data_IF_449401890413
#
_entry.id   IF_449401890413
#
_cell.length_a   1.000
_cell.length_b   1.000
_cell.length_c   1.000
_cell.angle_alpha   90.00
_cell.angle_beta   90.00
_cell.angle_gamma   90.00
#
_symmetry.space_group_name_H-M   'P 1'
#
loop_
_entity.id
_entity.type
_entity.pdbx_description
1 polymer ?
#
# COMPACT_ATOMS: atom_id res chain seq x y z
N UNK A 1 -8.95 -19.44 -21.69
CA UNK A 1 -9.95 -19.88 -21.18
C UNK A 1 -10.49 -19.28 -19.62
N UNK A 2 -11.57 -18.88 -19.55
CA UNK A 2 -11.46 -17.38 -17.79
C UNK A 2 -12.85 -18.07 -17.37
N UNK A 3 -12.69 -18.63 -15.85
CA UNK A 3 -14.27 -18.59 -15.43
C UNK A 3 -14.81 -17.53 -14.85
N UNK A 4 -16.32 -17.44 -15.93
CA UNK A 4 -17.00 -16.60 -15.92
C UNK A 4 -16.95 -15.13 -14.52
N UNK A 5 -16.84 -15.40 -13.15
CA UNK A 5 -16.75 -14.55 -12.57
C UNK A 5 -15.37 -13.21 -12.84
N UNK A 6 -14.39 -14.05 -13.26
CA UNK A 6 -13.64 -13.22 -13.56
C UNK A 6 -13.44 -12.68 -15.01
N UNK A 7 -14.00 -12.85 -15.95
CA UNK A 7 -14.15 -12.35 -17.22
C UNK A 7 -14.91 -10.89 -16.83
N UNK A 8 -16.59 -11.51 -16.54
CA UNK A 8 -17.00 -10.47 -16.00
C UNK A 8 -16.44 -9.06 -14.65
N UNK A 9 -15.77 -9.44 -14.48
CA UNK A 9 -15.17 -8.71 -13.26
C UNK A 9 -13.94 -7.97 -14.10
N UNK A 10 -13.04 -9.06 -15.01
CA UNK A 10 -11.97 -7.85 -16.07
C UNK A 10 -12.80 -7.43 -16.59
N UNK A 11 -13.61 -7.23 -17.45
CA UNK A 11 -14.34 -6.57 -18.70
C UNK A 11 -14.91 -5.36 -18.08
N UNK A 12 -15.48 -5.68 -16.75
CA UNK A 12 -16.47 -4.65 -15.57
C UNK A 12 -15.18 -3.75 -15.56
N UNK A 13 -13.99 -4.08 -14.94
CA UNK A 13 -12.98 -3.16 -15.02
C UNK A 13 -12.81 -1.99 -15.84
N UNK A 14 -12.33 -2.83 -17.18
CA UNK A 14 -12.31 -2.10 -18.19
C UNK A 14 -13.01 -0.88 -18.80
N UNK A 15 -14.29 -1.63 -19.12
CA UNK A 15 -15.65 -0.83 -19.50
C UNK A 15 -15.67 0.65 -18.41
N UNK A 16 -15.76 0.29 -17.11
CA UNK A 16 -16.04 1.24 -16.03
C UNK A 16 -14.84 2.46 -15.91
N UNK A 17 -13.68 1.79 -16.22
CA UNK A 17 -12.45 2.87 -16.31
C UNK A 17 -12.25 3.40 -17.67
N UNK A 18 -12.54 3.01 -18.81
CA UNK A 18 -12.84 3.96 -20.26
C UNK A 18 -13.90 4.71 -19.79
N UNK A 19 -15.20 4.57 -19.30
CA UNK A 19 -16.38 5.37 -19.17
C UNK A 19 -16.28 6.21 -18.65
N UNK A 20 -15.15 5.68 -17.17
CA UNK A 20 -15.10 7.05 -15.98
C UNK A 20 -13.58 8.46 -16.79
N UNK A 21 -13.44 7.55 -17.57
CA UNK A 21 -12.18 8.72 -18.19
C UNK A 21 -12.42 9.62 -19.26
N UNK A 22 -13.46 9.25 -20.08
CA UNK A 22 -14.28 9.64 -20.80
C UNK A 22 -15.45 10.30 -20.59
N UNK A 23 -15.57 10.64 -19.30
CA UNK A 23 -16.16 11.78 -18.61
C UNK A 23 -15.71 12.65 -17.89
N UNK A 24 -15.72 14.24 -18.34
CA UNK A 24 -15.63 15.29 -17.97
C UNK A 24 -15.95 15.68 -16.75
N UNK A 25 -14.04 15.89 -16.06
CA UNK A 25 -14.29 16.39 -14.52
C UNK A 25 -15.03 17.75 -14.66
N UNK A 26 -16.25 17.18 -14.00
CA UNK A 26 -17.40 18.54 -13.91
C UNK A 26 -16.83 19.39 -12.15
N UNK A 27 -15.90 19.05 -11.58
CA UNK A 27 -15.42 19.66 -10.33
C UNK A 27 -14.87 20.84 -10.19
N UNK A 28 -15.38 21.43 -9.12
CA UNK A 28 -14.59 23.05 -8.86
C UNK A 28 -13.45 23.43 -9.44
N UNK A 29 -12.23 22.34 -9.05
CA UNK A 29 -11.16 22.25 -9.51
C UNK A 29 -11.28 22.65 -10.90
N UNK A 30 -11.76 21.42 -12.21
CA UNK A 30 -11.64 21.50 -13.51
C UNK A 30 -12.86 22.83 -13.76
N UNK A 31 -13.38 23.56 -13.08
CA UNK A 31 -14.25 24.68 -13.58
C UNK A 31 -13.70 26.17 -13.27
N UNK A 32 -12.62 26.11 -12.13
CA UNK A 32 -11.53 26.98 -12.01
C UNK A 32 -10.82 27.09 -13.20
N UNK A 33 -9.77 25.54 -13.38
CA UNK A 33 -8.82 25.83 -14.48
C UNK A 33 -9.41 25.52 -15.63
N UNK A 34 -10.45 25.91 -16.23
CA UNK A 34 -11.33 26.34 -17.37
C UNK A 34 -11.58 27.53 -17.55
N UNK A 35 -11.86 28.31 -16.42
CA UNK A 35 -12.21 29.70 -16.60
C UNK A 35 -10.58 30.50 -16.18
N UNK A 36 -9.85 30.43 -15.31
CA UNK A 36 -8.14 30.71 -16.15
C UNK A 36 -7.75 30.48 -17.29
N UNK A 37 -8.24 29.61 -18.09
CA UNK A 37 -7.85 29.20 -19.33
C UNK A 37 -8.32 29.91 -20.57
N UNK A 38 -9.88 30.67 -20.12
CA UNK A 38 -10.79 31.95 -21.16
C UNK A 38 -9.57 32.84 -20.79
N UNK A 39 -9.77 32.95 -19.32
CA UNK A 39 -9.01 34.71 -19.25
C UNK A 39 -7.80 34.62 -19.45
N UNK A 40 -6.84 33.87 -19.61
CA UNK A 40 -5.31 33.73 -20.04
C UNK A 40 -4.91 33.29 -21.85
N UNK A 41 -6.02 32.76 -22.25
CA UNK A 41 -6.10 32.38 -23.68
C UNK A 41 -4.45 31.55 -23.78
N UNK A 42 -4.58 30.81 -22.59
CA UNK A 42 -3.40 29.30 -21.90
C UNK A 42 -3.66 28.84 -22.30
N UNK A 43 -3.53 27.66 -23.54
CA UNK A 43 -3.63 26.10 -23.75
C UNK A 43 -3.53 25.47 -22.73
N UNK A 44 -2.64 25.77 -21.80
CA UNK A 44 -2.24 24.46 -20.94
C UNK A 44 -2.50 24.31 -19.34
N UNK A 45 -3.95 24.08 -19.18
CA UNK A 45 -4.73 23.95 -17.76
C UNK A 45 -3.61 22.63 -16.90
N UNK A 46 -2.92 23.85 -15.82
CA UNK A 46 -2.30 23.40 -14.94
C UNK A 46 -2.41 24.21 -13.79
N UNK A 47 -2.14 22.96 -12.42
CA UNK A 47 -2.25 24.46 -11.20
C UNK A 47 -0.73 24.64 -10.59
N UNK A 48 -0.83 25.81 -9.50
CA UNK A 48 0.20 26.26 -9.62
C UNK A 48 0.71 25.38 -8.56
N UNK A 49 1.92 24.61 -9.12
CA UNK A 49 2.67 23.58 -7.90
C UNK A 49 3.60 24.63 -6.61
N UNK A 50 4.33 25.79 -7.17
CA UNK A 50 4.30 26.05 -6.18
C UNK A 50 3.75 26.82 -4.99
N UNK A 51 2.33 27.22 -5.05
CA UNK A 51 1.47 27.43 -4.03
C UNK A 51 1.31 26.50 -2.90
N UNK A 52 1.34 25.04 -3.47
CA UNK A 52 0.83 24.02 -3.16
C UNK A 52 2.26 23.62 -1.93
N UNK A 53 3.36 23.79 -2.57
CA UNK A 53 4.91 23.56 -2.06
C UNK A 53 4.91 24.25 -0.78
N UNK A 54 4.77 25.63 -0.40
CA UNK A 54 4.72 26.66 0.39
C UNK A 54 3.47 26.48 1.10
N UNK A 55 2.24 25.64 0.94
CA UNK A 55 0.89 25.13 1.80
C UNK A 55 1.40 23.47 2.74
N UNK A 56 2.48 22.88 2.11
CA UNK A 56 2.69 21.38 2.80
C UNK A 56 4.01 21.57 3.39
N UNK A 57 4.68 22.66 2.92
CA UNK A 57 6.27 23.08 3.48
C UNK A 57 7.15 21.59 3.08
N UNK A 58 6.86 21.68 1.30
CA UNK A 58 7.29 20.16 0.94
C UNK A 58 7.80 20.77 -0.80
N UNK A 59 9.10 20.44 -0.81
CA UNK A 59 9.27 20.93 -2.61
C UNK A 59 9.32 19.83 -2.88
N UNK A 60 8.70 19.79 -4.31
CA UNK A 60 9.05 18.80 -5.38
C UNK A 60 10.08 19.07 -6.49
N UNK A 61 10.23 17.68 -6.89
CA UNK A 61 11.42 17.63 -8.17
C UNK A 61 10.58 17.74 -9.62
N UNK A 62 10.62 17.92 -10.72
CA UNK A 62 10.05 17.73 -11.92
C UNK A 62 8.99 16.96 -12.24
N UNK A 63 9.22 15.93 -11.98
CA UNK A 63 7.91 14.15 -11.62
C UNK A 63 7.45 14.70 -11.14
N UNK A 64 7.30 14.68 -9.89
CA UNK A 64 6.50 15.04 -8.89
C UNK A 64 5.80 15.95 -9.11
N UNK A 65 6.21 17.24 -9.51
CA UNK A 65 5.80 18.61 -9.91
C UNK A 65 4.31 17.87 -11.40
N UNK A 66 5.17 17.42 -12.18
CA UNK A 66 4.07 17.25 -13.25
C UNK A 66 2.82 16.12 -13.19
N UNK A 67 3.61 14.67 -11.34
CA UNK A 67 2.30 14.23 -10.97
C UNK A 67 1.49 14.93 -10.61
N UNK A 68 1.76 16.53 -10.02
CA UNK A 68 0.35 17.12 -9.45
C UNK A 68 -0.13 17.93 -10.35
N UNK A 69 0.33 18.08 -11.37
CA UNK A 69 -0.38 19.06 -12.50
C UNK A 69 -1.35 17.50 -13.40
N UNK A 70 -0.77 16.88 -13.43
CA UNK A 70 -1.35 15.54 -14.60
C UNK A 70 -2.82 15.17 -13.41
N UNK A 71 -2.62 15.06 -12.25
CA UNK A 71 -4.05 14.54 -11.46
C UNK A 71 -4.83 15.52 -11.10
N UNK A 72 -4.53 16.81 -12.03
CA UNK A 72 -5.80 17.92 -11.49
C UNK A 72 -6.41 18.00 -12.53
N UNK A 73 -5.68 17.95 -13.86
CA UNK A 73 -6.75 17.20 -15.30
C UNK A 73 -7.05 16.04 -15.38
N UNK A 74 -6.42 15.32 -15.11
CA UNK A 74 -6.55 13.67 -15.09
C UNK A 74 -7.87 13.35 -14.56
N UNK A 75 -8.89 12.53 -15.06
CA UNK A 75 -10.02 11.68 -14.75
C UNK A 75 -9.63 10.51 -14.34
N UNK A 76 -8.86 9.97 -14.57
CA UNK A 76 -8.15 8.36 -14.45
C UNK A 76 -6.52 8.53 -14.28
N UNK A 77 -5.86 8.27 -13.20
CA UNK A 77 -4.30 8.07 -13.51
C UNK A 77 -3.67 7.65 -12.41
N UNK A 78 -2.52 6.92 -13.22
CA UNK A 78 -1.69 6.06 -11.94
C UNK A 78 -0.58 6.55 -11.90
N UNK A 79 0.15 6.61 -10.44
CA UNK A 79 1.20 6.98 -9.53
C UNK A 79 1.39 5.79 -9.63
N UNK A 80 3.42 5.41 -10.18
CA UNK A 80 4.04 4.44 -10.40
C UNK A 80 5.34 4.93 -9.56
N UNK A 81 6.25 3.94 -9.31
CA UNK A 81 7.75 4.07 -8.41
C UNK A 81 7.87 2.94 -7.71
N UNK A 82 9.91 2.80 -7.70
CA UNK A 82 10.14 1.91 -6.86
C UNK A 82 10.08 2.35 -5.31
N UNK A 83 10.27 1.60 -4.56
CA UNK A 83 10.96 2.05 -2.96
C UNK A 83 11.80 3.46 -3.14
N UNK A 84 11.84 4.31 -1.92
CA UNK A 84 12.55 5.55 -2.10
C UNK A 84 12.06 6.65 -2.85
N UNK A 85 11.07 6.19 -4.13
CA UNK A 85 10.87 7.31 -5.37
C UNK A 85 10.35 8.52 -4.86
N UNK A 86 9.15 8.27 -3.56
CA UNK A 86 8.81 9.53 -2.93
C UNK A 86 6.90 9.84 -3.44
N UNK A 87 6.70 8.31 -3.75
CA UNK A 87 5.13 7.99 -4.40
C UNK A 87 4.36 8.88 -2.91
N UNK A 88 4.95 8.71 -1.52
CA UNK A 88 4.05 9.32 -0.32
C UNK A 88 3.62 10.68 -0.21
N UNK A 89 4.68 11.25 -0.52
CA UNK A 89 5.40 12.39 -0.61
C UNK A 89 4.60 13.14 -1.75
N UNK A 90 4.28 12.80 -3.16
CA UNK A 90 4.41 12.96 -4.05
C UNK A 90 2.49 13.06 -4.07
N UNK A 91 1.97 11.89 -3.60
CA UNK A 91 0.44 11.27 -3.09
C UNK A 91 0.17 12.51 -2.13
N UNK A 92 0.91 13.20 -0.74
CA UNK A 92 0.79 14.39 -0.19
C UNK A 92 0.57 15.64 -1.26
N UNK A 93 1.40 16.05 -1.94
CA UNK A 93 0.98 17.18 -2.85
C UNK A 93 -0.10 16.80 -3.62
N UNK A 94 -0.66 15.69 -4.45
CA UNK A 94 -1.76 15.61 -5.28
C UNK A 94 -3.16 15.65 -4.21
N UNK A 95 -3.20 15.13 -3.10
CA UNK A 95 -4.19 15.90 -1.85
C UNK A 95 -4.15 16.91 -1.71
N UNK A 96 -2.95 17.79 -1.13
CA UNK A 96 -3.35 19.30 -0.94
C UNK A 96 -3.92 19.92 -2.40
N UNK A 97 -3.39 19.84 -3.51
CA UNK A 97 -4.07 20.19 -4.63
C UNK A 97 -5.47 20.19 -4.61
N UNK A 98 -6.17 18.87 -3.94
CA UNK A 98 -7.42 19.22 -4.65
C UNK A 98 -8.01 19.85 -3.06
N UNK A 99 -7.53 19.48 -2.01
CA UNK A 99 -7.87 19.91 -0.80
C UNK A 99 -8.38 21.99 -0.73
N UNK A 100 -7.04 22.63 -1.79
CA UNK A 100 -6.60 23.78 -1.77
C UNK A 100 -8.24 24.03 -2.95
N UNK A 101 -8.69 22.82 -3.93
CA UNK A 101 -10.02 23.67 -4.52
C UNK A 101 -10.83 23.20 -3.90
N UNK A 102 -11.21 22.91 -2.62
CA UNK A 102 -12.18 22.18 -1.83
C UNK A 102 -13.02 21.02 -2.01
N UNK A 103 -12.08 20.36 -2.78
CA UNK A 103 -12.82 18.79 -3.36
C UNK A 103 -12.79 17.82 -1.91
N UNK A 104 -13.36 17.27 -1.42
CA UNK A 104 -13.66 16.08 -0.94
C UNK A 104 -12.78 14.57 -1.44
N UNK A 105 -11.48 14.68 -0.71
CA UNK A 105 -10.54 13.35 -1.07
C UNK A 105 -10.88 12.05 -0.08
N UNK A 106 -11.47 11.17 -0.73
CA UNK A 106 -11.79 9.94 0.15
C UNK A 106 -10.68 9.08 -0.07
N UNK A 107 -10.04 8.65 0.37
CA UNK A 107 -8.12 7.90 0.91
C UNK A 107 -8.56 6.26 1.34
N UNK A 108 -8.12 5.51 0.30
CA UNK A 108 -8.12 3.92 0.46
C UNK A 108 -6.82 2.93 0.28
N UNK A 109 -7.32 1.84 0.51
CA UNK A 109 -6.31 1.02 0.41
C UNK A 109 -6.33 -0.40 0.59
N UNK A 110 -6.04 -1.48 -0.06
CA UNK A 110 -6.32 -2.84 0.19
C UNK A 110 -5.68 -3.27 1.99
N UNK A 111 -5.19 -3.17 2.44
CA UNK A 111 -4.82 -3.68 3.73
C UNK A 111 -4.75 -2.87 4.94
N UNK A 112 -5.52 -3.36 6.14
CA UNK A 112 -5.09 -2.27 6.95
C UNK A 112 -4.45 -1.27 7.47
N UNK A 113 -3.21 -1.48 7.35
CA UNK A 113 -1.90 -0.90 7.53
C UNK A 113 -1.67 0.39 6.38
N UNK A 114 -1.90 0.42 5.31
CA UNK A 114 -1.89 1.36 4.51
C UNK A 114 -2.58 2.60 4.92
N UNK A 115 -4.07 2.23 5.29
CA UNK A 115 -4.65 3.33 5.44
C UNK A 115 -4.04 4.01 6.65
N UNK A 116 -3.60 3.70 7.96
CA UNK A 116 -2.97 4.08 9.04
C UNK A 116 -1.67 5.33 8.91
N UNK A 117 -1.26 4.22 7.88
CA UNK A 117 -0.02 5.37 7.27
C UNK A 117 -0.70 6.79 6.73
N UNK A 118 -1.47 6.25 5.69
CA UNK A 118 -1.96 7.47 4.46
C UNK A 118 -2.50 8.60 5.65
N UNK A 119 -3.33 8.49 6.11
CA UNK A 119 -3.99 8.95 7.43
C UNK A 119 -2.79 9.78 8.59
N UNK A 120 -1.82 9.69 9.08
CA UNK A 120 -0.71 9.90 9.53
C UNK A 120 -0.09 11.17 8.95
N UNK A 121 0.59 10.56 7.21
CA UNK A 121 1.05 10.74 6.48
C UNK A 121 -0.01 12.62 5.25
N UNK A 122 -1.31 12.88 5.97
CA UNK A 122 -2.12 13.19 4.79
C UNK A 122 -3.15 14.34 6.22
N UNK A 123 -3.10 13.49 7.23
CA UNK A 123 -3.84 14.03 8.50
C UNK A 123 -5.95 13.90 8.05
N UNK A 124 -6.09 13.21 7.07
CA UNK A 124 -7.49 12.81 6.78
C UNK A 124 -7.29 11.05 6.75
N UNK A 125 -8.69 10.60 6.95
CA UNK A 125 -9.24 9.75 7.12
C UNK A 125 -9.24 8.76 5.91
N UNK A 126 -8.62 7.88 6.61
CA UNK A 126 -8.35 6.83 5.60
C UNK A 126 -8.73 5.36 5.44
N UNK A 127 -8.99 4.69 4.69
CA UNK A 127 -10.12 3.59 5.26
C UNK A 127 -9.94 2.59 4.13
N UNK A 128 -9.67 0.59 4.22
CA UNK A 128 -9.45 -0.09 3.85
C UNK A 128 -10.98 -0.18 2.40
N UNK A 129 -10.57 -0.26 1.45
CA UNK A 129 -10.92 -0.75 0.31
C UNK A 129 -12.88 -1.69 0.99
N UNK A 130 -12.53 -2.53 1.62
CA UNK A 130 -13.61 -3.11 2.29
C UNK A 130 -14.21 -2.60 3.23
N UNK A 131 -13.75 -1.38 3.70
CA UNK A 131 -14.71 -0.48 4.98
C UNK A 131 -15.28 0.56 3.79
N UNK A 132 -14.62 1.18 2.85
CA UNK A 132 -15.32 2.08 1.79
C UNK A 132 -16.23 1.85 1.77
N UNK A 133 -16.31 0.28 0.97
CA UNK A 133 -17.76 -0.28 0.46
C UNK A 133 -18.55 -0.74 1.82
N UNK A 134 -18.46 -0.31 2.65
CA UNK A 134 -19.14 -1.04 3.77
C UNK A 134 -19.20 -2.13 3.68
N UNK A 135 -18.42 -3.68 3.54
CA UNK A 135 -18.74 -4.77 3.35
C UNK A 135 -19.40 -5.53 4.47
N UNK A 136 -20.67 -6.29 4.21
CA UNK A 136 -21.38 -6.44 5.43
C UNK A 136 -21.48 -8.47 4.80
N UNK A 137 -20.88 -9.08 5.20
CA UNK A 137 -21.29 -10.74 5.29
C UNK A 137 -22.76 -11.08 5.69
N UNK A 138 -23.56 -11.86 5.49
CA UNK A 138 -23.31 -12.18 3.71
C UNK A 138 -23.83 -11.36 2.81
N UNK A 139 -24.29 -9.97 3.33
CA UNK A 139 -25.31 -8.93 1.88
C UNK A 139 -24.31 -8.54 0.87
N UNK A 140 -22.61 -8.83 1.47
CA UNK A 140 -22.27 -8.07 0.24
C UNK A 140 -21.47 -6.50 0.34
N UNK A 141 -21.24 -6.24 -0.48
CA UNK A 141 -20.89 -4.30 -0.23
C UNK A 141 -21.94 -3.48 -0.75
N UNK A 142 -21.96 -2.45 0.26
CA UNK A 142 -23.36 -1.86 0.32
C UNK A 142 -23.26 -0.42 -0.72
N UNK A 143 -22.11 -0.27 -0.61
CA UNK A 143 -21.68 1.05 -1.70
C UNK A 143 -21.49 0.05 -3.32
N UNK A 144 -21.78 0.68 -3.93
CA UNK A 144 -22.57 -0.22 -5.62
C UNK A 144 -22.67 1.27 -6.61
N UNK A 145 -23.01 0.73 -7.48
CA UNK A 145 -24.12 1.90 -8.79
C UNK A 145 -25.43 2.22 -8.07
N UNK A 146 -25.99 1.86 -7.62
CA UNK A 146 -27.14 2.33 -6.77
C UNK A 146 -27.22 3.09 -5.85
N UNK A 147 -25.89 3.02 -5.11
CA UNK A 147 -25.12 3.53 -3.76
C UNK A 147 -24.22 4.23 -3.76
N UNK A 148 -23.63 4.95 -4.68
CA UNK A 148 -21.73 5.23 -5.37
C UNK A 148 -21.68 6.22 -3.64
N UNK A 149 -20.36 5.78 -3.93
CA UNK A 149 -19.14 7.03 -2.47
C UNK A 149 -19.83 8.19 -3.09
N UNK A 150 -19.58 9.11 -2.25
CA UNK A 150 -19.54 10.27 -1.80
C UNK A 150 -18.70 11.04 -1.75
N UNK A 151 -17.78 11.75 -3.02
CA UNK A 151 -16.40 12.38 -2.60
C UNK A 151 -16.56 12.60 -3.97
N UNK A 152 -15.43 13.47 -4.52
CA UNK A 152 -14.98 14.44 -5.79
C UNK A 152 -13.71 14.06 -5.97
N UNK A 153 -12.91 12.88 -5.17
CA UNK A 153 -11.75 12.42 -5.74
C UNK A 153 -11.90 10.96 -4.64
N UNK A 154 -11.33 9.89 -5.36
CA UNK A 154 -10.57 8.94 -4.80
C UNK A 154 -9.06 8.38 -4.83
N UNK A 155 -8.90 8.82 -4.04
CA UNK A 155 -7.23 7.97 -4.39
C UNK A 155 -6.85 6.72 -3.39
N UNK A 156 -6.56 6.22 -4.25
CA UNK A 156 -6.45 4.76 -4.06
C UNK A 156 -4.95 4.01 -4.35
N UNK A 157 -4.33 4.05 -3.14
CA UNK A 157 -2.99 3.22 -2.53
C UNK A 157 -2.57 1.72 -2.45
N UNK A 158 -1.53 1.33 -2.74
CA UNK A 158 -1.01 -0.09 -2.97
C UNK A 158 -1.89 -0.81 -3.79
N UNK A 159 -2.11 -0.08 -4.66
CA UNK A 159 -3.03 -0.82 -5.92
C UNK A 159 -2.35 -2.13 -6.61
N UNK A 160 -1.17 -2.31 -6.34
CA UNK A 160 -1.06 -3.53 -6.57
C UNK A 160 -1.16 -5.37 -6.11
N UNK A 161 -1.58 -4.57 -5.01
CA UNK A 161 -1.88 -5.83 -3.83
C UNK A 161 -3.75 -5.73 -4.60
N UNK A 162 -4.67 -5.14 -5.34
CA UNK A 162 -5.90 -5.02 -5.44
C UNK A 162 -6.07 -6.26 -6.56
N UNK A 163 -6.68 -6.95 -6.11
CA UNK A 163 -7.28 -7.72 -7.43
C UNK A 163 -7.85 -8.03 -8.60
N UNK A 164 -8.72 -8.54 -9.18
CA UNK A 164 -9.72 -8.04 -10.50
C UNK A 164 -11.15 -7.87 -10.16
N UNK A 165 -11.64 -8.48 -8.53
CA UNK A 165 -12.91 -8.81 -8.44
C UNK A 165 -13.39 -7.71 -7.24
N UNK A 166 -11.93 -7.43 -6.58
CA UNK A 166 -11.58 -6.12 -5.26
C UNK A 166 -12.14 -4.85 -6.36
N UNK A 167 -10.86 -5.09 -7.31
CA UNK A 167 -11.34 -3.68 -8.24
C UNK A 167 -12.33 -3.25 -9.36
N UNK A 168 -13.14 -4.67 -9.42
CA UNK A 168 -14.76 -4.45 -10.06
C UNK A 168 -15.67 -4.04 -8.81
N UNK A 169 -15.38 -4.35 -7.77
CA UNK A 169 -16.17 -4.07 -6.87
C UNK A 169 -15.95 -2.51 -6.70
N UNK A 170 -14.93 -2.20 -6.00
CA UNK A 170 -15.02 -1.00 -6.03
C UNK A 170 -15.14 0.09 -7.06
N UNK A 171 -14.74 -0.28 -8.34
CA UNK A 171 -15.63 0.58 -9.77
C UNK A 171 -16.89 0.96 -9.95
N UNK A 172 -17.63 0.02 -9.16
CA UNK A 172 -19.07 -0.25 -9.16
C UNK A 172 -19.79 0.85 -8.42
N UNK A 173 -18.94 1.22 -7.60
CA UNK A 173 -18.90 2.58 -5.70
C UNK A 173 -18.78 3.76 -6.77
N UNK A 174 -17.49 3.65 -7.74
CA UNK A 174 -17.05 5.04 -7.67
C UNK A 174 -18.20 5.72 -9.13
N UNK A 175 -18.54 6.79 -8.48
CA UNK A 175 -19.90 7.72 -9.52
C UNK A 175 -18.64 8.37 -10.62
N UNK A 176 -19.78 8.72 -11.57
CA UNK A 176 -19.19 9.12 -13.17
C UNK A 176 -18.42 10.90 -13.10
N UNK A 177 -18.85 11.54 -11.87
CA UNK A 177 -18.70 12.76 -11.32
C UNK A 177 -16.67 12.54 -10.43
N UNK A 178 -16.46 11.37 -9.76
CA UNK A 178 -15.38 11.51 -8.85
C UNK A 178 -14.29 11.24 -10.11
N UNK A 179 -12.89 11.82 -9.71
CA UNK A 179 -11.58 11.39 -10.01
C UNK A 179 -10.75 10.17 -9.31
N UNK A 180 -10.47 9.10 -10.33
CA UNK A 180 -9.83 8.19 -9.61
C UNK A 180 -8.35 8.56 -10.03
N UNK A 181 -7.28 8.35 -8.79
CA UNK A 181 -6.00 8.57 -8.76
C UNK A 181 -5.67 6.97 -8.18
N UNK A 182 -4.99 6.48 -9.21
CA UNK A 182 -4.49 4.73 -8.50
C UNK A 182 -2.97 4.52 -8.13
N UNK A 183 -2.32 4.74 -7.20
CA UNK A 183 -0.92 4.58 -6.49
C UNK A 183 -0.83 3.27 -6.43
N UNK A 184 0.79 2.95 -6.91
CA UNK A 184 1.51 1.91 -6.36
C UNK A 184 2.55 1.48 -6.83
N UNK A 185 2.88 -0.53 -6.48
CA UNK A 185 4.47 0.22 -7.30
C UNK A 185 4.07 -1.60 -8.10
N UNK A 186 4.68 -1.26 -9.53
CA UNK A 186 4.18 -2.75 -9.82
C UNK A 186 5.16 -3.66 -10.13
N UNK A 187 6.15 -3.14 -9.40
CA UNK A 187 7.52 -4.26 -8.98
C UNK A 187 7.73 -4.82 -7.42
N UNK A 188 6.24 -4.44 -6.67
CA UNK A 188 5.99 -5.04 -5.69
C UNK A 188 5.16 -6.69 -5.82
N UNK A 189 4.71 -7.17 -4.72
CA UNK A 189 4.01 -8.75 -4.92
C UNK A 189 2.72 -7.96 -5.65
N UNK A 190 2.21 -9.01 -6.11
CA UNK A 190 1.08 -8.68 -7.23
C UNK A 190 0.39 -8.97 -5.66
N UNK A 191 -1.45 -9.65 -6.41
CA UNK A 191 -2.55 -9.63 -5.42
C UNK A 191 -2.21 -11.07 -5.19
N UNK A 192 -3.08 -11.30 -3.75
CA UNK A 192 -3.42 -13.17 -3.94
C UNK A 192 -4.41 -13.38 -4.81
N UNK A 193 -5.15 -12.88 -4.74
CA UNK A 193 -6.77 -13.09 -5.59
C UNK A 193 -6.03 -12.92 -6.93
N UNK A 194 -7.12 -13.48 -8.21
CA UNK A 194 -6.56 -13.31 -9.67
C UNK A 194 -6.43 -12.12 -10.36
N UNK A 195 -5.60 -11.76 -11.21
CA UNK A 195 -5.38 -10.94 -11.99
C UNK A 195 -3.99 -9.82 -11.61
N UNK A 196 -3.65 -9.15 -12.59
CA UNK A 196 -2.51 -7.65 -12.17
C UNK A 196 -3.21 -6.37 -12.46
N UNK A 197 -3.97 -6.42 -12.11
CA UNK A 197 -4.85 -5.28 -12.45
C UNK A 197 -4.00 -3.74 -12.68
N UNK A 198 -2.98 -3.39 -11.71
CA UNK A 198 -1.87 -2.04 -12.13
C UNK A 198 -1.34 -2.38 -12.99
N UNK A 199 -0.79 -3.23 -12.98
CA UNK A 199 -0.51 -3.59 -14.83
C UNK A 199 -0.48 -3.43 -15.93
N UNK A 200 -1.97 -4.07 -15.86
CA UNK A 200 -2.77 -4.20 -17.19
C UNK A 200 -3.29 -2.85 -16.96
N UNK A 201 -3.86 -2.10 -15.85
CA UNK A 201 -3.94 -0.72 -16.70
C UNK A 201 -3.16 -0.24 -17.42
N UNK A 202 -1.51 -0.04 -16.61
CA UNK A 202 -0.58 0.20 -17.06
C UNK A 202 -0.35 0.57 -18.70
N UNK A 203 -0.38 -1.16 -18.75
CA UNK A 203 0.12 -1.29 -20.35
C UNK A 203 -1.05 -1.44 -21.40
N UNK A 204 -1.88 -1.22 -20.79
CA UNK A 204 -2.83 -0.79 -21.55
C UNK A 204 -2.89 0.39 -22.49
N UNK A 205 -2.03 1.66 -21.67
CA UNK A 205 -1.85 2.62 -22.73
C UNK A 205 -2.61 3.34 -22.50
N UNK A 206 -3.77 3.33 -22.16
CA UNK A 206 -5.58 3.99 -22.21
C UNK A 206 -5.39 5.51 -20.93
N UNK A 207 -4.66 5.03 -20.43
CA UNK A 207 -4.66 6.63 -18.62
C UNK A 207 -2.93 6.91 -18.93
N UNK A 208 -3.62 8.38 -18.23
CA UNK A 208 -1.95 8.64 -17.45
C UNK A 208 -1.35 8.55 -16.77
N UNK A 209 -0.32 7.58 -16.84
CA UNK A 209 0.49 7.06 -15.86
C UNK A 209 2.00 8.02 -15.87
N UNK A 210 2.41 8.30 -14.27
CA UNK A 210 3.33 9.26 -13.94
C UNK A 210 4.41 8.27 -13.27
N UNK A 211 5.68 7.70 -13.69
CA UNK A 211 6.73 7.15 -13.17
C UNK A 211 7.46 7.98 -11.97
N UNK A 212 7.60 7.53 -11.05
CA UNK A 212 8.63 7.98 -10.55
C UNK A 212 10.04 7.43 -10.66
N UNK A 213 10.95 8.18 -11.03
CA UNK A 213 12.09 7.31 -11.48
C UNK A 213 13.43 7.45 -10.30
N UNK A 214 13.37 8.87 -10.06
CA UNK A 214 14.41 9.20 -9.11
C UNK A 214 14.28 8.90 -7.57
N UNK A 215 15.53 7.94 -7.42
CA UNK A 215 15.91 7.50 -5.91
C UNK A 215 16.16 9.11 -5.15
N UNK A 216 15.71 9.15 -3.79
CA UNK A 216 16.03 10.45 -3.28
C UNK A 216 17.52 9.92 -2.59
N UNK A 217 18.18 11.21 -2.15
CA UNK A 217 19.66 10.94 -1.70
C UNK A 217 19.77 9.81 -0.38
N UNK A 218 18.48 10.45 0.81
CA UNK A 218 18.30 9.30 1.68
C UNK A 218 18.65 7.92 1.62
N UNK A 219 17.39 7.57 0.30
CA UNK A 219 16.58 6.34 -0.09
C UNK A 219 18.22 5.43 -0.81
N UNK A 220 19.07 6.66 -1.30
CA UNK A 220 20.41 6.34 -2.37
C UNK A 220 21.41 5.71 -1.41
N UNK A 221 21.23 5.90 -0.08
CA UNK A 221 22.13 5.44 1.14
C UNK A 221 22.06 4.53 1.67
N UNK A 222 20.61 3.86 1.40
CA UNK A 222 19.90 2.61 1.85
C UNK A 222 20.28 1.42 1.10
N UNK A 223 21.43 0.24 1.66
CA UNK A 223 21.77 -0.61 0.75
C UNK A 223 20.12 -2.05 0.87
N UNK A 224 19.37 -1.75 1.22
CA UNK A 224 17.86 -2.35 1.21
C UNK A 224 17.29 -1.64 0.40
N UNK A 225 17.15 -0.69 -0.14
CA UNK A 225 16.80 0.22 -1.25
C UNK A 225 17.69 0.12 -2.46
N UNK A 226 19.15 0.37 -2.85
CA UNK A 226 19.62 -0.29 -3.90
C UNK A 226 19.88 -1.49 -4.02
N UNK A 227 19.62 -2.82 -3.41
CA UNK A 227 19.35 -4.23 -3.40
C UNK A 227 17.80 -4.50 -4.20
N UNK A 228 16.98 -3.80 -3.70
CA UNK A 228 15.88 -4.02 -4.36
C UNK A 228 15.76 -3.20 -5.78
N UNK A 229 16.39 -2.38 -6.23
CA UNK A 229 15.85 -2.12 -7.13
C UNK A 229 16.98 -2.87 -8.96
N UNK A 230 18.25 -3.19 -7.68
CA UNK A 230 19.22 -4.04 -8.40
C UNK A 230 18.32 -5.51 -8.85
N UNK A 231 17.68 -6.28 -7.74
CA UNK A 231 17.07 -7.32 -7.89
C UNK A 231 15.89 -7.16 -9.05
N UNK A 232 14.95 -6.20 -9.01
CA UNK A 232 14.39 -5.94 -9.67
C UNK A 232 14.69 -5.59 -11.75
N UNK A 233 15.53 -5.13 -11.59
CA UNK A 233 16.37 -4.92 -12.67
C UNK A 233 17.08 -6.39 -13.19
N UNK A 234 16.94 -7.43 -12.35
CA UNK A 234 17.57 -8.79 -12.88
C UNK A 234 19.11 -9.39 -12.60
N UNK A 235 19.61 -7.98 -11.74
CA UNK A 235 20.93 -8.34 -11.54
C UNK A 235 20.99 -8.18 -9.19
N UNK A 236 22.02 -9.18 -9.40
CA UNK A 236 22.44 -9.79 -8.08
C UNK A 236 21.89 -8.43 -7.22
N UNK A 237 21.86 -8.78 -5.84
CA UNK A 237 22.16 -7.24 -4.91
C UNK A 237 23.77 -7.63 -4.41
N UNK A 238 23.99 -6.16 -3.99
CA UNK A 238 25.37 -6.28 -3.19
C UNK A 238 25.75 -6.68 -1.63
N UNK A 239 25.74 -8.16 -1.77
CA UNK A 239 26.02 -9.00 -0.46
C UNK A 239 27.33 -8.94 0.72
N UNK A 240 28.13 -7.78 -0.11
CA UNK A 240 28.91 -7.29 0.91
C UNK A 240 28.60 -6.24 1.84
N UNK A 241 27.99 -7.18 3.53
CA UNK A 241 27.55 -6.52 4.37
C UNK A 241 29.13 -5.24 4.78
N UNK A 242 28.80 -4.35 6.00
CA UNK A 242 29.89 -3.62 6.36
C UNK A 242 29.31 -3.25 7.67
N UNK A 243 30.13 -2.52 8.31
CA UNK A 243 29.54 -2.20 9.98
C UNK A 243 28.06 -1.15 10.26
N UNK A 244 27.89 -0.34 8.96
CA UNK A 244 27.34 0.64 9.12
C UNK A 244 26.14 0.25 8.14
N UNK A 245 26.34 -0.94 7.54
CA UNK A 245 25.09 -1.48 6.36
C UNK A 245 23.72 -1.57 6.85
N UNK A 246 22.59 -1.07 6.19
CA UNK A 246 21.48 -1.01 6.26
C UNK A 246 20.45 -2.99 6.22
N UNK A 247 21.83 -3.56 5.28
CA UNK A 247 21.61 -4.90 4.17
C UNK A 247 22.75 -6.04 4.52
N UNK A 248 22.16 -7.13 4.99
CA UNK A 248 23.17 -8.22 5.33
C UNK A 248 22.50 -9.35 4.85
N UNK A 249 23.41 -10.49 4.29
CA UNK A 249 23.05 -11.30 3.80
C UNK A 249 24.18 -13.05 4.80
N UNK A 250 23.25 -13.58 5.34
CA UNK A 250 24.01 -14.72 5.98
C UNK A 250 23.70 -16.38 5.10
N UNK A 251 25.10 -16.70 4.85
CA UNK A 251 24.25 -17.86 4.00
C UNK A 251 24.48 -18.86 4.88
N UNK A 252 23.37 -19.87 4.87
CA UNK A 252 23.22 -21.31 5.38
C UNK A 252 22.92 -22.07 4.65
N UNK A 253 23.37 -23.17 4.84
CA UNK A 253 22.92 -24.28 3.75
C UNK A 253 21.98 -25.12 4.56
N UNK A 254 22.58 -25.34 6.22
CA UNK A 254 21.64 -26.32 6.66
C UNK A 254 20.07 -25.75 7.55
N UNK A 255 18.87 -25.72 7.16
CA UNK A 255 17.73 -25.43 7.95
C UNK A 255 17.78 -25.39 9.40
N UNK A 256 18.13 -26.01 10.28
CA UNK A 256 18.64 -26.69 11.56
C UNK A 256 19.86 -24.97 12.03
N UNK A 257 20.56 -25.27 11.70
CA UNK A 257 21.24 -23.99 11.84
C UNK A 257 20.53 -22.99 11.23
N UNK A 258 20.45 -22.72 10.29
CA UNK A 258 19.67 -21.22 9.59
C UNK A 258 18.58 -20.88 10.74
N UNK A 259 17.41 -22.18 10.90
CA UNK A 259 16.58 -21.52 12.31
C UNK A 259 17.22 -21.38 13.53
N UNK A 260 18.24 -21.89 14.09
CA UNK A 260 19.09 -21.19 15.04
C UNK A 260 19.63 -20.11 14.76
N UNK A 261 20.12 -20.14 13.91
CA UNK A 261 20.54 -18.96 13.36
C UNK A 261 19.60 -17.59 13.74
N UNK A 262 18.40 -17.96 13.18
CA UNK A 262 17.35 -16.90 13.33
C UNK A 262 16.58 -16.23 14.74
N UNK A 263 16.75 -17.54 15.15
CA UNK A 263 16.15 -17.61 16.89
C UNK A 263 17.87 -16.37 17.37
N UNK A 264 18.70 -16.30 17.17
CA UNK A 264 19.69 -15.73 17.87
C UNK A 264 20.02 -14.23 17.44
N UNK A 265 19.54 -13.96 16.19
CA UNK A 265 19.18 -12.68 15.55
C UNK A 265 18.51 -12.23 15.93
N UNK A 266 17.25 -12.64 16.23
CA UNK A 266 16.24 -12.34 17.04
C UNK A 266 15.94 -11.59 18.03
N UNK A 267 16.67 -13.36 19.38
CA UNK A 267 16.81 -12.72 20.66
C UNK A 267 18.15 -12.11 21.26
N UNK A 268 19.23 -12.12 20.46
CA UNK A 268 20.22 -10.88 21.00
C UNK A 268 20.93 -10.27 19.89
N UNK A 269 21.40 -10.58 18.42
CA UNK A 269 22.52 -9.86 17.86
C UNK A 269 21.74 -8.56 16.97
N UNK A 270 20.37 -8.57 16.44
CA UNK A 270 20.16 -7.36 15.95
C UNK A 270 19.16 -6.70 17.15
N UNK A 271 18.89 -6.79 18.39
CA UNK A 271 18.58 -6.36 19.34
C UNK A 271 19.80 -4.86 19.65
N UNK A 272 20.75 -5.64 19.89
CA UNK A 272 22.02 -5.20 20.39
C UNK A 272 22.35 -4.44 18.94
N UNK A 273 22.37 -4.41 17.74
CA UNK A 273 23.12 -3.83 17.27
C UNK A 273 21.69 -2.45 16.56
N UNK A 274 20.72 -2.70 16.60
CA UNK A 274 19.62 -1.99 16.11
C UNK A 274 19.16 -1.30 17.11
N UNK A 275 19.77 -1.20 18.37
CA UNK A 275 19.58 -0.74 19.85
C UNK A 275 17.80 -0.90 20.16
N UNK A 276 17.17 -2.09 19.70
CA UNK A 276 16.15 -2.35 19.65
C UNK A 276 15.11 -3.25 20.70
N UNK A 277 13.83 -3.37 21.11
CA UNK A 277 13.38 -4.53 21.56
C UNK A 277 13.03 -5.90 20.63
N UNK A 278 13.73 -6.84 21.12
CA UNK A 278 13.17 -8.15 20.32
C UNK A 278 11.62 -8.57 19.56
N UNK A 279 10.40 -7.53 20.68
CA UNK A 279 9.40 -7.85 20.34
C UNK A 279 9.28 -6.56 18.69
N UNK A 280 10.42 -5.70 18.51
CA UNK A 280 9.71 -4.91 17.43
C UNK A 280 10.42 -5.37 15.63
N UNK A 281 11.23 -6.76 16.33
CA UNK A 281 12.22 -7.15 14.99
C UNK A 281 10.83 -8.85 14.48
N UNK A 282 10.49 -8.48 12.96
CA UNK A 282 9.94 -9.08 12.19
C UNK A 282 10.72 -10.27 11.46
N UNK A 283 10.25 -11.32 11.34
CA UNK A 283 10.99 -12.53 11.18
C UNK A 283 10.00 -12.95 9.90
N UNK A 284 10.01 -12.72 8.90
CA UNK A 284 9.65 -13.30 7.33
C UNK A 284 9.88 -14.22 6.30
N UNK A 285 8.91 -15.65 6.59
CA UNK A 285 9.36 -16.64 5.61
C UNK A 285 8.60 -17.22 4.74
N UNK A 286 9.14 -17.78 3.62
CA UNK A 286 8.05 -18.25 2.44
C UNK A 286 6.97 -18.97 2.69
N UNK A 287 7.34 -20.10 3.84
CA UNK A 287 6.92 -20.96 4.00
C UNK A 287 5.85 -21.06 5.33
N UNK A 288 5.13 -21.97 5.32
CA UNK A 288 4.38 -22.14 6.53
C UNK A 288 4.57 -23.29 7.35
N UNK A 289 5.45 -24.60 6.34
CA UNK A 289 5.82 -25.65 7.05
C UNK A 289 7.07 -25.94 6.65
N UNK A 290 7.64 -27.04 7.31
CA UNK A 290 9.59 -27.49 7.55
C UNK A 290 9.94 -26.41 8.83
N UNK A 291 11.15 -26.79 8.71
CA UNK A 291 11.89 -26.48 9.94
C UNK A 291 12.37 -24.23 9.69
N UNK A 292 12.13 -23.92 8.83
CA UNK A 292 12.47 -23.01 8.66
C UNK A 292 11.00 -21.64 8.21
N UNK A 293 9.87 -22.62 8.31
CA UNK A 293 8.32 -22.56 8.40
C UNK A 293 8.10 -21.72 9.49
N UNK A 294 7.19 -21.15 8.98
CA UNK A 294 6.11 -19.97 9.61
C UNK A 294 5.55 -20.74 11.16
N UNK A 295 5.29 -21.95 11.21
CA UNK A 295 4.59 -22.53 12.48
C UNK A 295 5.91 -22.94 13.39
N UNK A 296 7.10 -23.36 12.72
CA UNK A 296 8.41 -24.22 13.81
C UNK A 296 9.10 -22.39 14.11
N UNK A 297 8.99 -22.05 13.22
CA UNK A 297 9.98 -20.40 14.32
C UNK A 297 8.86 -20.10 14.95
N UNK A 298 7.91 -20.23 14.76
CA UNK A 298 7.04 -18.87 16.01
C UNK A 298 7.16 -19.82 17.39
N UNK A 299 7.32 -20.95 17.37
CA UNK A 299 7.53 -22.26 18.44
C UNK A 299 8.85 -21.71 19.07
N UNK A 300 10.09 -22.07 18.46
CA UNK A 300 11.19 -21.73 18.67
C UNK A 300 11.65 -19.83 19.45
N UNK A 301 11.46 -19.21 18.59
CA UNK A 301 10.84 -18.10 19.01
C UNK A 301 10.12 -17.61 20.55
N UNK A 302 8.53 -17.87 20.31
CA UNK A 302 8.22 -18.47 21.81
C UNK A 302 9.24 -18.75 22.40
N UNK A 303 9.25 -19.79 22.44
CA UNK A 303 10.01 -20.54 23.21
C UNK A 303 12.05 -19.57 24.03
N UNK A 304 12.10 -18.74 22.82
CA UNK A 304 13.40 -18.19 23.23
C UNK A 304 12.91 -17.11 23.89
N UNK A 305 11.98 -16.36 23.77
CA UNK A 305 11.69 -14.96 23.83
C UNK A 305 10.47 -15.19 25.13
N UNK A 306 9.91 -15.68 25.11
CA UNK A 306 8.63 -15.97 26.36
C UNK A 306 8.77 -17.36 26.97
N UNK A 307 9.40 -18.04 27.58
CA UNK A 307 9.09 -19.45 27.64
C UNK A 307 8.77 -19.84 29.10
N UNK A 308 8.54 -18.99 29.43
CA UNK A 308 7.14 -18.94 30.87
C UNK A 308 5.69 -18.48 31.11
N UNK A 309 5.18 -19.03 31.28
CA UNK A 309 3.94 -18.72 32.08
C UNK A 309 2.71 -20.09 31.12
N UNK A 310 1.81 -19.71 31.86
CA UNK A 310 0.56 -20.52 31.55
C UNK A 310 -0.13 -20.39 30.19
N UNK A 311 -0.34 -21.07 29.44
CA UNK A 311 -1.04 -20.43 28.28
C UNK A 311 -1.81 -21.12 28.06
N UNK A 312 -2.86 -20.41 26.65
CA UNK A 312 -4.09 -21.22 26.69
C UNK A 312 -3.90 -21.63 25.18
N UNK A 313 -3.83 -23.31 24.78
CA UNK A 313 -4.26 -24.36 23.80
C UNK A 313 -5.32 -23.80 23.37
N UNK A 314 -5.31 -23.61 21.52
CA UNK A 314 -6.23 -23.08 21.13
C UNK A 314 -5.70 -23.54 19.39
N UNK A 315 -6.50 -24.39 19.21
CA UNK A 315 -6.20 -24.68 17.18
C UNK A 315 -4.74 -25.01 16.88
N UNK A 316 -4.12 -26.14 18.42
CA UNK A 316 -2.36 -26.62 18.07
C UNK A 316 -1.70 -25.45 17.98
N UNK A 317 -2.03 -24.46 18.75
CA UNK A 317 -0.87 -23.34 19.79
C UNK A 317 -1.22 -22.46 20.82
N UNK A 318 -0.02 -22.42 21.40
CA UNK A 318 0.23 -21.74 22.88
C UNK A 318 0.38 -20.68 22.82
N UNK A 319 -1.13 -20.16 23.55
CA UNK A 319 -0.88 -18.53 23.48
C UNK A 319 -0.81 -18.21 24.74
N UNK A 320 0.74 -17.42 25.32
CA UNK A 320 0.82 -17.09 26.36
C UNK A 320 0.98 -15.65 26.78
N UNK A 321 0.61 -15.18 28.09
CA UNK A 321 0.79 -13.65 28.40
C UNK A 321 2.05 -12.78 28.25
N UNK A 322 2.23 -12.12 27.33
CA UNK A 322 3.53 -11.38 26.56
C UNK A 322 3.65 -11.70 25.23
N UNK A 323 2.84 -12.75 25.00
CA UNK A 323 3.45 -13.34 23.17
C UNK A 323 3.00 -12.44 22.07
N UNK A 324 3.87 -12.00 21.62
CA UNK A 324 3.64 -10.96 19.92
C UNK A 324 2.78 -12.29 18.94
N UNK A 325 1.99 -11.32 18.74
CA UNK A 325 0.94 -12.18 18.16
C UNK A 325 0.51 -11.26 16.96
N UNK A 326 -0.25 -11.77 15.40
CA UNK A 326 -0.62 -11.01 14.51
C UNK A 326 -2.26 -11.67 14.31
N UNK A 327 -3.23 -10.93 13.94
CA UNK A 327 -4.33 -10.57 13.82
C UNK A 327 -4.81 -11.59 12.31
N UNK A 328 -4.95 -12.11 12.10
CA UNK A 328 -4.93 -13.08 10.43
C UNK A 328 -6.22 -12.91 9.86
N UNK A 329 -7.38 -12.27 10.37
CA UNK A 329 -8.60 -12.02 9.83
C UNK A 329 -9.14 -10.33 10.17
N UNK A 330 -10.08 -10.14 9.43
CA UNK A 330 -10.36 -8.86 9.52
C UNK A 330 -11.99 -9.08 10.98
N UNK A 331 -11.48 -7.94 11.84
CA UNK A 331 -12.48 -8.16 12.82
C UNK A 331 -13.09 -6.49 12.69
N UNK A 332 -13.91 -5.77 11.98
CA UNK A 332 -14.68 -4.84 11.80
C UNK A 332 -14.79 -3.98 13.26
N UNK A 333 -15.73 -5.48 14.23
CA UNK A 333 -16.29 -4.75 15.16
C UNK A 333 -15.16 -3.96 16.20
N UNK A 334 -14.15 -4.67 16.57
CA UNK A 334 -13.16 -4.14 17.02
C UNK A 334 -12.00 -3.24 16.35
N UNK A 335 -12.42 -2.86 15.01
CA UNK A 335 -11.32 -2.32 14.32
C UNK A 335 -9.55 -2.99 14.30
N UNK A 336 -9.75 -4.04 14.48
CA UNK A 336 -8.32 -5.20 14.08
C UNK A 336 -8.24 -5.77 13.27
N UNK A 337 -7.60 -5.46 12.32
CA UNK A 337 -7.20 -5.77 10.56
C UNK A 337 -6.25 -6.84 10.56
N UNK A 338 -6.74 -7.14 9.21
CA UNK A 338 -5.28 -8.79 9.14
C UNK A 338 -3.98 -7.80 8.90
N UNK A 339 -3.03 -8.14 9.56
CA UNK A 339 -1.87 -7.91 9.71
C UNK A 339 -0.97 -6.79 10.83
N UNK A 340 -2.30 -6.84 11.14
CA UNK A 340 -2.65 -5.83 12.99
C UNK A 340 -1.41 -6.38 13.77
N UNK A 341 -0.36 -5.93 14.55
CA UNK A 341 0.23 -6.76 15.29
C UNK A 341 -0.26 -6.35 16.49
N UNK A 342 -0.10 -6.92 17.69
CA UNK A 342 -0.74 -7.07 19.54
C UNK A 342 0.40 -7.73 20.10
N UNK A 343 0.16 -7.70 21.48
CA UNK A 343 0.63 -8.31 22.18
C UNK A 343 -0.28 -8.87 23.00
N UNK A 344 -0.40 -10.28 23.43
CA UNK A 344 -1.50 -10.58 24.59
C UNK A 344 -0.79 -10.02 26.22
N UNK A 345 -1.93 -9.32 26.36
CA UNK A 345 -1.80 -9.00 27.89
C UNK A 345 -2.01 -9.94 29.11
N UNK A 346 -2.73 -10.54 28.92
CA UNK A 346 -3.61 -11.76 29.51
C UNK A 346 -3.89 -13.06 29.01
N UNK A 347 -4.31 -14.06 29.80
CA UNK A 347 -5.01 -15.17 29.36
C UNK A 347 -6.07 -15.62 30.34
N UNK A 348 -7.35 -16.01 30.03
CA UNK A 348 -8.18 -16.10 30.89
C UNK A 348 -8.17 -17.75 30.59
N UNK A 349 -8.61 -18.63 31.30
CA UNK A 349 -8.85 -19.95 31.71
C UNK A 349 -9.77 -20.37 31.55
#
# INVERSE_FOLDING_TARGET
IYLPPFFHAETGVMGRLLKLAATPAGDRLWQRLMAARRETGNSQLSVDVSRIEEHVHMQYDAIQAAAIRQAATAKVMVLTGGPGTGKTTTTQGIIAAFRTYGLKVLLAAPTGRAPKRMAEATGLEARTIHRLLECKPPEGYQKNEENPLEGDVLNQDECSMIDTVLMNALLKAVPASMRLILVGDIDQLPSVGAGNVLRDIIDSGQFPVVRLTKIFRQAMESRIIQSAHRINSGQMPDLSGGKTSDFFFVRMEDPEAAAAEIVQLVKTKLPAYCRTDPASIQVLTPMQKGVTGATSLNLALQQALNPQGEGLYRSGFCYRAGDKVMQVRNNYDKEIFNGDIGRVTSVNM
#
